data_IF_644788553883
#
_entry.id   IF_644788553883
#
_cell.length_a   1.000
_cell.length_b   1.000
_cell.length_c   1.000
_cell.angle_alpha   90.00
_cell.angle_beta   90.00
_cell.angle_gamma   90.00
#
_symmetry.space_group_name_H-M   'P 1'
#
loop_
_entity.id
_entity.type
_entity.pdbx_description
1 polymer ?
#
# COMPACT_ATOMS: atom_id res chain seq x y z
N UNK A 1 14.79 -9.61 -10.53
CA UNK A 1 14.13 -10.23 -9.78
C UNK A 1 12.62 -10.89 -10.32
N UNK A 2 12.14 -11.80 -10.52
CA UNK A 2 10.66 -12.29 -10.59
C UNK A 2 9.98 -11.70 -10.17
N UNK A 3 8.66 -10.85 -10.93
CA UNK A 3 7.66 -10.46 -10.43
C UNK A 3 7.05 -11.10 -9.34
N UNK A 4 6.66 -10.71 -8.33
CA UNK A 4 5.07 -11.66 -7.62
C UNK A 4 3.73 -11.43 -7.43
N UNK A 5 2.80 -12.12 -7.91
CA UNK A 5 1.56 -11.36 -7.51
C UNK A 5 1.34 -11.99 -6.76
N UNK A 6 0.12 -11.57 -5.62
CA UNK A 6 -0.28 -11.83 -4.69
C UNK A 6 -1.77 -11.14 -4.37
N UNK A 7 -1.67 -11.19 -2.99
CA UNK A 7 -3.13 -11.12 -2.43
C UNK A 7 -2.78 -10.64 -1.13
N UNK A 8 -4.22 -9.28 -0.89
CA UNK A 8 -4.32 -8.74 0.82
C UNK A 8 -5.29 -9.71 1.24
N UNK A 9 -5.28 -9.96 2.67
CA UNK A 9 -5.92 -10.42 3.81
C UNK A 9 -5.94 -9.50 4.47
N UNK A 10 -6.86 -9.22 5.52
CA UNK A 10 -7.62 -8.67 6.46
C UNK A 10 -6.72 -9.44 7.50
N UNK A 11 -7.56 -9.41 8.75
CA UNK A 11 -6.67 -10.57 9.53
C UNK A 11 -6.97 -12.07 9.46
N UNK A 12 -5.84 -12.85 9.26
CA UNK A 12 -6.35 -14.08 8.91
C UNK A 12 -5.46 -15.01 9.86
N UNK A 13 -5.91 -15.91 10.26
CA UNK A 13 -5.27 -17.04 11.59
C UNK A 13 -3.91 -17.80 10.26
N UNK A 14 -4.11 -18.43 9.14
CA UNK A 14 -3.33 -19.01 8.72
C UNK A 14 -2.86 -18.54 7.43
N UNK A 15 -2.27 -17.49 6.84
CA UNK A 15 -2.45 -16.56 5.79
C UNK A 15 -1.35 -17.22 4.75
N UNK A 16 -0.53 -18.16 4.99
CA UNK A 16 0.44 -18.63 4.14
C UNK A 16 -0.60 -19.91 3.26
N UNK A 17 -1.10 -20.65 3.95
CA UNK A 17 -2.44 -21.21 3.06
C UNK A 17 -3.41 -21.03 2.77
N UNK A 18 -3.98 -19.52 3.08
CA UNK A 18 -4.85 -18.71 2.10
C UNK A 18 -4.36 -18.39 1.23
N UNK A 19 -3.15 -17.76 0.96
CA UNK A 19 -2.26 -17.18 0.03
C UNK A 19 -1.87 -18.85 -1.17
N UNK A 20 -1.45 -20.12 -0.49
CA UNK A 20 -1.14 -20.95 -1.69
C UNK A 20 -2.37 -21.59 -2.01
N UNK A 21 -3.97 -21.24 -1.52
CA UNK A 21 -5.39 -21.85 -1.85
C UNK A 21 -5.33 -20.91 -2.83
N UNK A 22 -5.32 -19.54 -3.06
CA UNK A 22 -5.33 -18.89 -4.42
C UNK A 22 -4.35 -18.51 -5.37
N UNK A 23 -3.27 -19.13 -5.36
CA UNK A 23 -2.33 -19.45 -6.32
C UNK A 23 -1.22 -18.29 -5.85
N UNK A 24 -1.36 -17.56 -5.10
CA UNK A 24 -0.65 -16.07 -4.44
C UNK A 24 0.88 -16.47 -4.37
N UNK A 25 1.42 -15.47 -4.88
CA UNK A 25 3.32 -16.13 -4.33
C UNK A 25 3.73 -15.17 -3.39
N UNK A 26 2.63 -14.10 -3.10
CA UNK A 26 3.14 -13.20 -1.71
C UNK A 26 2.18 -12.53 -1.21
N UNK A 27 1.60 -12.08 -0.47
CA UNK A 27 0.62 -12.02 0.51
C UNK A 27 1.18 -10.02 1.11
N UNK A 28 -0.17 -9.66 1.55
CA UNK A 28 -0.28 -8.18 2.56
C UNK A 28 -1.40 -8.93 3.37
N UNK A 29 -0.74 -8.51 4.85
CA UNK A 29 -1.66 -8.86 5.98
C UNK A 29 -2.09 -7.31 6.61
N UNK A 30 -3.27 -7.34 7.36
CA UNK A 30 -3.34 -6.40 8.47
C UNK A 30 -2.44 -6.82 10.09
N UNK A 31 -2.51 -5.78 10.47
CA UNK A 31 -1.72 -5.85 11.84
C UNK A 31 -2.94 -5.48 12.80
N UNK A 32 -3.42 -6.22 13.44
CA UNK A 32 -4.51 -5.67 13.61
C UNK A 32 -5.61 -5.07 13.54
N UNK A 33 -6.42 -4.31 14.35
CA UNK A 33 -7.92 -3.81 13.82
C UNK A 33 -6.98 -2.81 12.88
N UNK A 34 -7.73 -2.14 11.96
CA UNK A 34 -7.17 -1.50 10.92
C UNK A 34 -8.08 -0.16 11.48
N UNK A 35 -8.90 -0.15 11.96
CA UNK A 35 -9.64 1.31 12.34
C UNK A 35 -9.23 1.90 14.21
N UNK A 36 -8.39 0.77 14.80
CA UNK A 36 -7.67 0.78 16.05
C UNK A 36 -6.26 1.50 15.91
N UNK A 37 -6.39 1.79 17.23
CA UNK A 37 -5.21 2.62 18.30
C UNK A 37 -4.32 1.65 18.67
N UNK A 38 -4.65 0.41 19.09
CA UNK A 38 -4.06 -0.75 19.73
C UNK A 38 -2.46 -1.23 19.20
N UNK A 39 -1.75 -1.42 19.63
CA UNK A 39 -0.64 -1.85 19.52
C UNK A 39 -0.51 -3.01 17.79
N UNK A 40 -0.37 -3.15 16.96
CA UNK A 40 0.25 -4.21 15.83
C UNK A 40 0.24 -5.57 16.86
N UNK A 41 -0.81 -6.53 16.04
CA UNK A 41 -0.57 -7.56 16.08
C UNK A 41 -1.08 -8.14 15.06
N UNK A 42 -0.50 -9.41 15.38
CA UNK A 42 -0.79 -10.68 14.05
C UNK A 42 -2.16 -11.61 14.91
N UNK A 43 -2.84 -11.96 14.30
CA UNK A 43 -4.05 -13.06 14.27
C UNK A 43 -3.40 -14.22 14.42
N UNK A 44 -2.31 -14.64 13.60
CA UNK A 44 -1.84 -16.23 13.49
C UNK A 44 -1.28 -16.63 15.16
N UNK A 45 -1.43 -17.29 15.47
CA UNK A 45 -1.31 -18.18 16.54
C UNK A 45 0.45 -18.32 16.85
N UNK A 46 0.89 -18.37 16.03
CA UNK A 46 2.48 -18.94 15.90
C UNK A 46 3.67 -17.90 15.86
N UNK A 47 2.47 -16.68 16.19
CA UNK A 47 3.89 -15.24 16.31
C UNK A 47 4.82 -14.91 15.44
N UNK A 48 5.24 -14.03 15.07
CA UNK A 48 6.02 -13.06 14.05
C UNK A 48 7.23 -14.22 13.58
N UNK A 49 7.79 -14.70 14.72
CA UNK A 49 9.05 -15.82 14.02
C UNK A 49 8.22 -17.02 13.06
N UNK A 50 7.55 -17.40 13.81
CA UNK A 50 7.29 -19.12 12.71
C UNK A 50 6.08 -18.34 11.61
N UNK A 51 5.95 -17.62 11.31
CA UNK A 51 5.06 -16.55 10.82
C UNK A 51 6.49 -16.58 9.45
N UNK A 52 7.43 -16.00 10.09
CA UNK A 52 8.90 -15.53 9.29
C UNK A 52 9.37 -16.58 8.21
N UNK A 53 9.09 -17.65 9.09
CA UNK A 53 9.75 -19.22 9.12
C UNK A 53 8.90 -20.12 8.44
N UNK A 54 7.43 -19.68 7.88
CA UNK A 54 6.34 -20.51 7.20
C UNK A 54 6.85 -19.37 5.63
N UNK A 55 6.66 -18.62 5.67
CA UNK A 55 6.82 -17.55 4.56
C UNK A 55 7.74 -17.75 3.61
N UNK A 56 9.59 -17.89 4.64
CA UNK A 56 10.65 -18.37 3.88
C UNK A 56 10.91 -19.76 3.36
N UNK A 57 10.12 -21.02 3.82
CA UNK A 57 10.02 -22.30 3.46
C UNK A 57 8.69 -22.33 2.02
N UNK A 58 8.21 -21.67 2.43
CA UNK A 58 7.03 -21.24 1.05
C UNK A 58 7.69 -21.11 -0.04
N UNK A 59 8.42 -19.81 0.09
CA UNK A 59 9.51 -19.03 -1.21
C UNK A 59 8.12 -18.06 -1.35
N UNK A 60 7.69 -17.18 -0.50
CA UNK A 60 6.53 -15.99 -0.81
C UNK A 60 6.66 -15.13 -0.16
N UNK A 61 6.71 -14.05 -0.70
CA UNK A 61 6.73 -12.41 0.13
C UNK A 61 5.81 -12.26 1.26
N UNK A 62 5.90 -11.61 2.16
CA UNK A 62 4.72 -10.66 2.91
C UNK A 62 5.07 -9.08 2.84
N UNK A 63 3.49 -8.53 3.08
CA UNK A 63 4.03 -7.27 3.18
C UNK A 63 3.38 -7.02 4.34
N UNK A 64 2.95 -5.76 5.11
CA UNK A 64 2.27 -5.63 5.94
C UNK A 64 1.17 -3.84 6.01
N UNK A 65 0.35 -4.32 5.98
CA UNK A 65 -0.34 -2.89 5.64
C UNK A 65 -0.91 -2.52 7.01
N UNK A 66 -0.48 -0.77 7.31
CA UNK A 66 -0.62 -0.18 8.42
C UNK A 66 -2.13 0.27 8.54
N UNK A 67 -2.56 -0.32 9.64
CA UNK A 67 -3.67 0.99 10.05
C UNK A 67 -3.99 1.67 10.00
N UNK A 68 -5.30 1.95 8.92
CA UNK A 68 -5.67 3.00 8.64
C UNK A 68 -6.37 4.69 9.30
N UNK A 69 -6.11 4.74 10.81
CA UNK A 69 -6.28 5.81 11.59
C UNK A 69 -4.91 6.39 11.57
N UNK A 70 -3.72 5.62 10.99
CA UNK A 70 -2.58 6.38 10.61
C UNK A 70 -2.32 7.53 9.80
N UNK A 71 -2.11 8.64 10.73
CA UNK A 71 -2.12 10.08 9.38
C UNK A 71 -1.25 10.89 10.22
N UNK A 72 0.07 10.62 10.01
CA UNK A 72 1.14 11.02 10.29
C UNK A 72 1.30 12.73 9.63
N UNK A 73 0.71 12.95 8.57
CA UNK A 73 0.78 14.55 8.36
C UNK A 73 -0.18 15.39 9.48
N UNK A 74 -1.32 14.66 9.61
CA UNK A 74 -2.41 15.54 10.47
C UNK A 74 -1.37 16.60 10.75
N UNK A 75 -2.02 17.85 11.60
CA UNK A 75 -1.91 19.16 11.96
C UNK A 75 -2.03 19.38 13.94
N UNK A 76 -2.87 17.70 13.67
CA UNK A 76 -3.60 18.10 14.98
C UNK A 76 -2.67 17.39 15.92
N UNK A 77 -2.04 17.45 17.16
CA UNK A 77 -1.06 16.09 17.85
C UNK A 77 -1.79 15.35 18.62
N UNK A 78 -3.06 14.93 18.68
CA UNK A 78 -3.66 14.10 19.29
C UNK A 78 -3.87 12.83 18.15
N UNK A 79 -3.56 13.14 16.64
CA UNK A 79 -3.66 11.82 15.48
C UNK A 79 -1.79 11.82 15.22
N UNK A 80 -1.32 12.81 15.27
CA UNK A 80 -0.07 12.74 14.80
C UNK A 80 0.81 12.10 15.47
N UNK A 81 0.93 12.62 16.83
CA UNK A 81 1.89 11.78 17.52
C UNK A 81 1.55 10.17 17.78
N UNK A 82 -0.03 9.95 18.02
CA UNK A 82 -0.51 8.55 18.44
C UNK A 82 0.11 7.90 16.75
N UNK A 83 -0.10 8.19 15.24
CA UNK A 83 -0.11 7.86 14.34
C UNK A 83 1.61 7.45 14.18
N UNK A 84 2.54 8.65 14.97
CA UNK A 84 4.18 7.97 14.58
C UNK A 84 4.71 6.45 15.26
N UNK A 85 4.01 7.08 16.66
CA UNK A 85 4.16 5.53 17.70
C UNK A 85 3.72 4.63 17.30
N UNK A 86 2.37 4.75 16.61
CA UNK A 86 1.83 3.12 16.01
C UNK A 86 2.43 2.61 14.62
N UNK A 87 3.16 3.66 13.47
CA UNK A 87 3.89 3.86 12.28
C UNK A 87 5.02 3.16 13.20
N UNK A 88 5.85 3.30 13.92
CA UNK A 88 7.21 2.39 14.51
C UNK A 88 6.78 1.63 14.92
N UNK A 89 5.56 1.07 15.62
CA UNK A 89 5.77 -0.35 16.28
C UNK A 89 5.05 -1.26 14.81
N UNK A 90 4.78 -0.83 13.88
CA UNK A 90 4.26 -1.67 12.54
C UNK A 90 5.55 -2.34 12.16
N UNK A 91 6.25 -0.81 11.89
CA UNK A 91 7.55 -1.51 11.48
C UNK A 91 8.78 -2.20 11.85
N UNK A 92 8.10 -2.05 13.40
CA UNK A 92 9.14 -3.34 14.22
C UNK A 92 8.45 -4.80 14.09
N UNK A 93 7.61 -4.83 14.32
CA UNK A 93 6.51 -6.12 13.95
C UNK A 93 6.95 -6.66 12.06
N UNK A 94 6.46 -5.59 11.51
CA UNK A 94 7.10 -6.23 9.77
C UNK A 94 9.07 -6.42 10.02
N UNK A 95 9.41 -6.06 10.55
CA UNK A 95 10.86 -6.14 10.52
C UNK A 95 10.75 -8.02 11.34
N UNK A 96 10.08 -7.96 12.54
CA UNK A 96 10.07 -9.29 12.85
C UNK A 96 9.47 -10.39 11.86
N UNK A 97 8.73 -10.22 11.27
CA UNK A 97 8.22 -11.15 10.42
C UNK A 97 9.18 -11.59 9.15
N UNK A 98 9.72 -10.37 8.75
CA UNK A 98 10.71 -10.48 7.68
C UNK A 98 10.17 -9.86 6.03
N UNK A 99 8.87 -9.09 6.64
CA UNK A 99 7.81 -8.13 5.34
C UNK A 99 9.11 -7.34 4.81
N UNK A 100 8.64 -7.73 3.60
CA UNK A 100 9.21 -6.41 2.51
C UNK A 100 9.57 -5.16 2.64
N UNK A 101 8.33 -4.90 3.49
CA UNK A 101 7.60 -3.28 3.34
C UNK A 101 6.30 -3.07 4.22
N UNK A 102 5.90 -1.49 4.86
CA UNK A 102 5.08 -1.43 5.59
C UNK A 102 4.63 -0.61 4.47
N UNK A 103 2.81 -0.77 4.12
CA UNK A 103 2.08 -0.05 3.60
C UNK A 103 1.59 0.83 4.34
N UNK A 104 1.40 2.51 3.89
CA UNK A 104 0.39 3.49 4.60
C UNK A 104 0.30 4.46 3.93
N UNK A 105 -0.99 4.89 3.81
CA UNK A 105 -1.41 5.84 3.08
C UNK A 105 -0.93 7.25 3.57
N UNK A 106 -0.91 8.22 2.24
CA UNK A 106 -0.18 9.39 2.38
C UNK A 106 -0.80 10.39 3.52
N UNK A 107 -1.99 9.87 3.87
CA UNK A 107 -2.74 10.62 5.17
C UNK A 107 -2.89 12.42 4.43
N UNK A 108 -4.01 12.89 5.21
CA UNK A 108 -3.69 14.38 4.92
C UNK A 108 -4.16 15.41 6.42
N UNK A 109 -3.99 16.71 5.79
CA UNK A 109 -4.64 17.52 7.19
C UNK A 109 -5.87 18.11 6.85
N UNK A 110 -6.45 19.04 7.60
CA UNK A 110 -8.01 19.97 7.28
C UNK A 110 -7.66 20.29 6.52
N UNK A 111 -9.18 20.77 5.46
CA UNK A 111 -9.18 22.25 4.58
C UNK A 111 -8.86 23.34 4.91
N UNK A 112 -8.55 23.71 6.22
CA UNK A 112 -8.13 25.00 7.25
C UNK A 112 -6.65 24.96 7.18
N UNK A 113 -5.68 24.18 6.78
CA UNK A 113 -4.64 23.59 6.99
C UNK A 113 -3.76 23.99 5.87
N UNK A 114 -2.53 24.22 5.93
CA UNK A 114 -1.39 24.56 4.99
C UNK A 114 -1.36 22.87 4.96
N UNK A 115 -1.18 22.86 3.63
CA UNK A 115 -0.17 21.33 3.29
C UNK A 115 1.11 21.23 2.83
N UNK A 116 1.61 22.16 3.09
CA UNK A 116 2.89 22.55 3.74
C UNK A 116 3.15 21.71 5.19
N UNK A 117 2.43 22.24 6.13
CA UNK A 117 2.61 21.16 7.21
C UNK A 117 2.38 19.84 6.85
N UNK A 118 1.93 19.31 6.23
CA UNK A 118 1.55 17.87 6.17
C UNK A 118 2.72 17.20 5.76
N UNK A 119 3.52 18.22 5.17
CA UNK A 119 4.74 17.70 3.79
C UNK A 119 5.93 17.51 5.20
N UNK A 120 5.50 18.68 5.74
CA UNK A 120 6.77 18.88 6.68
C UNK A 120 6.14 17.64 8.44
N UNK A 121 5.41 16.96 8.33
CA UNK A 121 4.95 16.42 9.34
C UNK A 121 5.58 15.04 8.72
N UNK A 122 5.50 14.25 7.48
CA UNK A 122 5.85 13.50 6.99
C UNK A 122 7.34 13.53 6.63
N UNK A 123 8.01 14.35 6.71
CA UNK A 123 9.80 14.56 6.66
C UNK A 123 9.92 14.09 7.71
N UNK A 124 9.67 14.76 8.50
CA UNK A 124 10.12 14.48 10.61
C UNK A 124 9.27 13.01 10.76
N UNK A 125 8.32 12.46 10.25
CA UNK A 125 8.00 11.05 10.27
C UNK A 125 9.29 10.40 10.13
N UNK A 126 9.49 10.32 8.70
CA UNK A 126 10.46 9.86 7.63
C UNK A 126 11.92 9.53 8.57
N UNK A 127 12.38 10.86 9.07
CA UNK A 127 13.43 11.19 9.42
C UNK A 127 13.97 10.36 11.31
N UNK A 128 12.92 10.05 11.72
CA UNK A 128 12.48 9.30 13.27
C UNK A 128 11.81 8.61 13.28
N UNK A 129 11.48 7.61 11.96
CA UNK A 129 11.27 5.94 12.06
C UNK A 129 12.19 5.48 11.90
N UNK A 130 12.86 4.63 12.53
CA UNK A 130 13.41 3.57 12.88
C UNK A 130 13.16 2.32 11.47
N UNK A 131 13.39 2.42 10.18
CA UNK A 131 12.86 1.79 8.95
C UNK A 131 13.78 0.76 8.81
N UNK A 132 13.35 -0.47 10.11
CA UNK A 132 14.44 -1.98 9.55
C UNK A 132 13.94 -2.40 8.49
N UNK A 133 12.50 -2.02 8.34
CA UNK A 133 12.06 -2.49 6.39
C UNK A 133 11.41 -1.28 5.91
N UNK A 134 11.09 -0.97 4.69
CA UNK A 134 10.66 0.27 4.08
C UNK A 134 9.55 0.46 4.31
N UNK A 135 9.27 2.28 4.26
CA UNK A 135 7.82 2.52 4.74
C UNK A 135 7.59 3.10 2.99
N UNK A 136 6.54 2.29 2.56
CA UNK A 136 6.39 2.47 1.45
C UNK A 136 4.71 3.59 1.65
N UNK A 137 4.98 4.83 0.95
CA UNK A 137 3.97 5.98 1.11
C UNK A 137 2.61 5.17 -0.43
N UNK A 138 1.55 4.94 0.63
CA UNK A 138 0.66 5.14 -0.95
C UNK A 138 -0.37 5.94 -1.59
N UNK A 139 -0.63 6.26 -2.75
CA UNK A 139 -1.37 7.25 -2.99
C UNK A 139 -2.92 6.89 -2.56
N UNK A 140 -3.69 7.94 -2.60
CA UNK A 140 -5.02 7.75 -2.36
C UNK A 140 -6.26 8.25 -3.25
N UNK A 141 -7.16 7.55 -2.80
CA UNK A 141 -8.19 8.23 -4.09
C UNK A 141 -8.91 9.49 -3.85
N UNK A 142 -9.15 9.88 -2.84
CA UNK A 142 -9.94 10.91 -2.73
C UNK A 142 -9.10 12.51 -1.24
N UNK A 143 -9.95 13.11 -1.19
CA UNK A 143 -9.49 13.89 -0.03
C UNK A 143 -8.65 15.50 -0.92
N UNK A 144 -8.98 16.67 -0.42
CA UNK A 144 -8.86 17.88 -1.02
C UNK A 144 -7.77 18.37 -0.46
N UNK A 145 -7.19 18.08 0.46
CA UNK A 145 -5.51 17.96 1.21
C UNK A 145 -4.72 16.59 1.68
N UNK A 146 -5.37 15.73 0.59
CA UNK A 146 -4.28 14.46 0.33
C UNK A 146 -2.95 14.50 0.21
N UNK A 147 -2.13 13.93 1.12
CA UNK A 147 -0.51 14.43 0.49
C UNK A 147 0.17 13.76 -0.41
N UNK A 148 -0.56 12.26 -0.80
CA UNK A 148 -0.14 11.41 -2.14
C UNK A 148 -1.63 11.10 -2.94
N UNK A 149 -2.75 11.65 -3.16
CA UNK A 149 -3.09 12.15 -3.91
C UNK A 149 -3.19 12.48 -5.85
N UNK A 150 -2.65 13.34 -5.74
CA UNK A 150 -2.27 13.34 -7.22
C UNK A 150 -1.26 14.34 -7.36
N UNK A 151 -0.74 14.01 -8.87
CA UNK A 151 0.55 14.01 -9.35
C UNK A 151 1.61 15.19 -8.40
N UNK A 152 0.73 16.17 -8.34
CA UNK A 152 1.80 17.42 -7.62
C UNK A 152 1.60 17.19 -6.09
N UNK A 153 0.65 16.84 -5.44
CA UNK A 153 0.86 16.64 -4.25
C UNK A 153 1.78 15.34 -3.91
N UNK A 154 1.91 14.07 -4.77
CA UNK A 154 2.80 13.24 -4.78
C UNK A 154 4.79 13.80 -4.96
N UNK A 155 4.79 14.80 -5.54
CA UNK A 155 5.84 15.53 -6.13
C UNK A 155 6.37 16.20 -5.09
N UNK A 156 5.34 17.50 -4.35
CA UNK A 156 6.00 18.03 -2.98
C UNK A 156 6.19 17.25 -1.61
N UNK A 157 5.03 16.06 -1.75
CA UNK A 157 5.52 14.95 -0.91
C UNK A 157 6.78 14.77 -0.73
N UNK A 158 7.31 14.10 -2.13
CA UNK A 158 8.67 13.48 -2.25
C UNK A 158 9.64 14.95 -2.12
N UNK A 159 9.40 15.71 -2.51
CA UNK A 159 10.40 16.76 -2.40
C UNK A 159 10.49 16.96 -0.51
N UNK A 160 9.90 16.40 0.29
CA UNK A 160 10.20 16.72 1.30
C UNK A 160 10.82 15.06 1.93
N UNK A 161 10.30 14.20 1.76
CA UNK A 161 11.24 12.75 2.16
C UNK A 161 11.57 11.77 1.30
N UNK A 162 11.90 12.67 0.09
CA UNK A 162 12.99 11.45 -1.18
C UNK A 162 14.35 11.47 -0.72
N UNK A 163 14.81 12.25 0.16
CA UNK A 163 16.41 12.14 0.84
C UNK A 163 16.08 11.02 2.18
N UNK A 164 14.97 10.15 2.60
CA UNK A 164 14.97 8.90 3.11
C UNK A 164 14.84 8.09 2.70
N UNK A 165 15.16 6.77 3.21
CA UNK A 165 14.82 4.83 2.66
C UNK A 165 12.87 5.16 2.46
N UNK A 166 12.51 5.83 2.63
CA UNK A 166 11.15 5.81 1.77
C UNK A 166 10.52 5.04 0.80
N UNK A 167 9.80 4.10 0.28
CA UNK A 167 9.28 3.61 -0.83
C UNK A 167 7.71 4.07 -1.24
N UNK A 168 7.52 4.14 -2.59
CA UNK A 168 5.79 4.02 -2.89
C UNK A 168 4.97 3.21 -3.22
N UNK A 169 4.17 2.67 -2.35
CA UNK A 169 3.37 1.83 -3.42
C UNK A 169 1.92 2.43 -4.38
N UNK A 170 2.35 2.10 -5.35
CA UNK A 170 1.11 2.36 -6.72
C UNK A 170 -0.49 1.80 -6.47
N UNK A 171 -1.37 2.60 -5.98
CA UNK A 171 -2.91 1.75 -5.91
C UNK A 171 -3.31 2.22 -7.33
N UNK A 172 -3.73 1.64 -8.23
CA UNK A 172 -4.41 1.53 -9.51
C UNK A 172 -5.72 2.25 -9.30
N UNK A 173 -6.63 2.02 -8.33
CA UNK A 173 -8.09 1.97 -8.10
C UNK A 173 -7.77 3.90 -7.06
N UNK A 174 -7.04 3.98 -6.55
CA UNK A 174 -7.18 5.39 -6.04
C UNK A 174 -6.27 6.07 -7.32
N UNK A 175 -5.47 5.52 -7.98
CA UNK A 175 -4.58 6.83 -8.96
C UNK A 175 -6.08 6.97 -9.95
N UNK A 176 -6.68 6.02 -10.55
CA UNK A 176 -7.92 6.23 -11.45
C UNK A 176 -9.21 7.39 -10.67
N UNK A 177 -8.90 6.73 -9.43
CA UNK A 177 -10.22 7.90 -8.76
C UNK A 177 -9.78 8.85 -8.03
N UNK A 178 -8.71 9.59 -7.99
CA UNK A 178 -7.88 10.68 -8.11
C UNK A 178 -7.43 11.51 -9.83
N UNK A 179 -8.26 11.01 -10.59
CA UNK A 179 -7.76 11.14 -11.71
C UNK A 179 -6.23 11.25 -12.48
N UNK A 180 -5.78 9.91 -12.21
CA UNK A 180 -3.94 10.03 -12.78
C UNK A 180 -4.31 8.62 -13.90
N UNK A 181 -4.04 8.89 -14.90
CA UNK A 181 -4.56 8.33 -16.12
C UNK A 181 -2.99 7.03 -15.97
N UNK A 182 -3.68 6.09 -16.11
CA UNK A 182 -2.86 4.69 -15.84
C UNK A 182 -1.68 4.75 -17.01
N UNK A 183 -1.99 4.80 -18.27
CA UNK A 183 -1.16 4.72 -19.16
C UNK A 183 0.37 5.23 -19.02
N UNK A 184 0.59 6.69 -18.33
CA UNK A 184 1.51 7.30 -18.45
C UNK A 184 2.14 7.48 -17.18
N UNK A 185 1.08 6.55 -15.90
CA UNK A 185 0.91 6.80 -14.60
C UNK A 185 2.72 6.61 -14.26
N UNK A 186 2.86 5.39 -14.46
CA UNK A 186 4.27 4.65 -13.75
C UNK A 186 5.94 5.35 -14.35
N UNK A 187 5.58 6.22 -15.99
CA UNK A 187 6.71 6.40 -16.46
C UNK A 187 6.52 8.29 -16.11
N UNK A 188 6.23 8.72 -15.49
CA UNK A 188 5.88 9.95 -15.02
C UNK A 188 6.18 9.62 -13.14
N UNK A 189 5.39 8.61 -12.41
CA UNK A 189 5.98 9.05 -11.26
C UNK A 189 7.29 8.39 -10.89
N UNK A 190 7.96 7.30 -11.65
CA UNK A 190 9.69 6.97 -11.33
C UNK A 190 10.46 8.46 -11.61
N UNK A 191 9.55 9.28 -12.50
CA UNK A 191 10.36 10.52 -12.32
C UNK A 191 10.74 11.41 -11.02
N UNK A 192 9.58 11.15 -10.54
CA UNK A 192 9.12 11.80 -9.17
C UNK A 192 9.89 11.19 -8.40
N UNK A 193 9.10 9.82 -7.47
CA UNK A 193 9.28 9.10 -6.32
C UNK A 193 11.01 8.35 -6.93
N UNK A 194 11.69 8.37 -7.88
CA UNK A 194 12.93 7.66 -8.22
C UNK A 194 12.49 6.11 -8.21
N UNK A 195 11.64 5.79 -7.54
CA UNK A 195 11.27 3.99 -7.43
C UNK A 195 9.63 3.76 -7.60
N UNK A 196 9.54 2.82 -7.48
CA UNK A 196 8.16 2.07 -7.32
C UNK A 196 8.23 0.83 -6.77
N UNK A 197 7.80 0.84 -5.09
CA UNK A 197 8.47 -0.73 -4.71
C UNK A 197 7.14 -1.93 -4.47
N UNK A 198 6.04 -1.66 -4.95
CA UNK A 198 4.69 -2.14 -5.29
C UNK A 198 3.43 -1.58 -5.57
N UNK A 199 2.62 -2.52 -6.26
CA UNK A 199 1.24 -2.15 -7.01
C UNK A 199 0.58 -2.70 -6.17
N UNK A 200 -0.53 -2.11 -5.65
CA UNK A 200 -1.73 -2.77 -5.39
C UNK A 200 -2.85 -2.49 -6.74
N UNK A 201 -3.00 -3.86 -6.74
CA UNK A 201 -3.87 -3.76 -8.39
C UNK A 201 -5.05 -3.63 -8.14
N UNK A 202 -5.99 -3.26 -8.37
CA UNK A 202 -7.10 -2.84 -7.44
C UNK A 202 -8.43 -2.22 -9.22
N UNK A 203 -9.45 -2.96 -8.97
CA UNK A 203 -9.83 -2.55 -10.26
C UNK A 203 -11.12 -1.48 -9.39
N UNK A 204 -11.94 -0.49 -9.98
CA UNK A 204 -12.60 0.29 -9.44
C UNK A 204 -14.12 0.20 -9.99
N UNK A 205 -15.06 0.59 -9.04
CA UNK A 205 -16.83 0.55 -9.03
C UNK A 205 -16.73 1.91 -9.62
N UNK A 206 -15.93 2.61 -9.62
CA UNK A 206 -16.62 4.40 -9.99
C UNK A 206 -16.08 4.83 -11.27
N UNK A 207 -16.28 5.92 -11.67
CA UNK A 207 -15.90 6.14 -13.04
C UNK A 207 -14.23 7.04 -12.62
N UNK A 208 -13.89 7.63 -13.70
CA UNK A 208 -12.70 8.26 -13.97
C UNK A 208 -12.95 9.62 -13.34
N UNK A 209 -11.90 9.99 -11.86
CA UNK A 209 -11.78 11.03 -11.06
C UNK A 209 -12.97 11.15 -10.28
N UNK A 210 -13.62 10.52 -9.67
CA UNK A 210 -15.07 10.21 -9.28
C UNK A 210 -14.52 10.73 -7.64
N UNK A 211 -12.77 10.87 -7.01
CA UNK A 211 -12.79 10.70 -5.47
C UNK A 211 -12.94 9.52 -4.86
N UNK A 212 -13.51 8.72 -5.24
CA UNK A 212 -14.17 7.26 -4.67
C UNK A 212 -13.06 6.30 -4.32
N UNK A 213 -12.89 5.81 -3.12
CA UNK A 213 -12.37 4.32 -3.10
C UNK A 213 -13.39 3.30 -3.10
N UNK A 214 -13.46 2.88 -4.19
CA UNK A 214 -14.76 1.23 -3.54
C UNK A 214 -13.77 0.64 -4.87
N UNK A 215 -12.61 -0.51 -4.19
CA UNK A 215 -12.41 -1.70 -5.01
C UNK A 215 -13.52 -2.45 -5.54
N UNK A 216 -13.12 -3.18 -6.82
CA UNK A 216 -13.68 -4.55 -7.70
C UNK A 216 -13.02 -5.27 -8.13
N UNK A 217 -13.48 -6.40 -7.98
CA UNK A 217 -12.87 -7.68 -9.09
C UNK A 217 -12.70 -7.01 -10.61
N UNK A 218 -11.39 -7.33 -10.83
CA UNK A 218 -11.26 -7.25 -12.40
C UNK A 218 -12.14 -7.09 -13.65
N UNK A 219 -13.17 -7.93 -13.52
CA UNK A 219 -14.34 -8.31 -14.66
C UNK A 219 -15.66 -7.54 -13.91
N UNK A 220 -15.45 -7.11 -13.07
CA UNK A 220 -16.60 -6.07 -12.33
C UNK A 220 -16.36 -4.31 -12.09
N UNK A 221 -15.20 -4.36 -12.67
CA UNK A 221 -14.85 -3.15 -13.16
C UNK A 221 -14.67 -2.38 -14.22
N UNK A 222 -15.05 -1.08 -13.57
CA UNK A 222 -15.41 0.35 -14.73
C UNK A 222 -13.81 0.67 -15.74
N UNK A 223 -13.11 0.72 -14.71
CA UNK A 223 -11.48 0.51 -14.76
C UNK A 223 -11.01 -0.59 -15.43
N UNK A 224 -10.76 -0.58 -16.97
CA UNK A 224 -10.07 -1.64 -17.48
C UNK A 224 -9.33 -2.60 -17.36
N UNK A 225 -8.53 -3.68 -17.07
CA UNK A 225 -8.13 -4.84 -17.04
C UNK A 225 -6.83 -4.81 -17.47
N UNK A 226 -6.84 -4.25 -18.72
CA UNK A 226 -5.94 -4.39 -19.77
C UNK A 226 -4.61 -3.20 -19.08
N UNK A 227 -5.34 -1.90 -18.99
CA UNK A 227 -4.58 -0.46 -18.31
C UNK A 227 -4.03 -1.22 -16.97
N UNK A 228 -4.64 -1.65 -15.93
CA UNK A 228 -4.04 -2.61 -15.14
C UNK A 228 -2.65 -2.95 -15.04
N UNK A 229 -2.58 -4.32 -16.06
CA UNK A 229 -1.91 -5.45 -16.57
C UNK A 229 -0.89 -4.31 -17.14
N UNK A 230 -1.21 -2.97 -17.72
CA UNK A 230 0.11 -2.24 -18.57
C UNK A 230 0.59 -1.46 -17.00
N UNK A 231 0.26 -1.54 -15.89
CA UNK A 231 0.57 -0.52 -15.13
C UNK A 231 1.91 -1.84 -14.26
N UNK A 232 1.14 -2.65 -14.27
CA UNK A 232 2.25 -3.98 -13.99
C UNK A 232 3.87 -4.52 -14.41
N UNK A 233 3.37 -4.31 -15.71
CA UNK A 233 4.23 -4.52 -16.96
C UNK A 233 5.29 -3.46 -17.06
N UNK A 234 5.05 -2.01 -16.29
CA UNK A 234 5.57 -0.92 -16.80
C UNK A 234 6.66 -0.81 -15.59
N UNK A 235 5.83 -1.10 -14.32
CA UNK A 235 6.58 -0.85 -13.11
C UNK A 235 7.18 -2.03 -12.54
N UNK A 236 7.08 -2.98 -13.12
CA UNK A 236 8.12 -4.80 -12.62
C UNK A 236 8.84 -4.58 -11.15
N UNK A 237 7.52 -4.17 -10.22
CA UNK A 237 7.75 -4.52 -8.89
C UNK A 237 6.66 -5.64 -8.53
N UNK A 238 6.90 -5.96 -7.19
CA UNK A 238 5.75 -6.93 -7.04
C UNK A 238 4.29 -6.17 -6.83
N UNK A 239 3.48 -7.47 -6.65
CA UNK A 239 1.69 -6.67 -6.66
C UNK A 239 0.94 -7.27 -5.53
N UNK A 240 0.14 -6.67 -5.51
CA UNK A 240 -0.76 -7.01 -4.24
C UNK A 240 -1.87 -6.79 -4.86
N UNK A 241 -3.33 -7.74 -4.51
CA UNK A 241 -4.73 -7.48 -5.08
C UNK A 241 -5.74 -7.10 -3.69
N UNK A 242 -6.37 -6.33 -3.83
CA UNK A 242 -6.95 -6.07 -2.61
C UNK A 242 -8.64 -6.06 -2.87
N UNK A 243 -8.81 -7.18 -3.98
CA UNK A 243 -10.30 -7.14 -4.17
C UNK A 243 -11.08 -8.24 -3.52
N UNK A 244 -12.10 -8.53 -3.46
CA UNK A 244 -13.19 -9.80 -2.31
C UNK A 244 -12.89 -10.55 -3.36
N UNK A 245 -12.87 -11.62 -2.35
CA UNK A 245 -13.29 -13.15 -2.67
C UNK A 245 -15.14 -13.07 -3.38
N UNK A 246 -14.82 -13.84 -3.92
CA UNK A 246 -14.17 -15.09 -4.71
C UNK A 246 -13.40 -15.00 -5.82
N UNK A 247 -13.65 -13.65 -6.12
CA UNK A 247 -13.10 -13.11 -7.60
C UNK A 247 -11.51 -12.88 -7.91
N UNK A 248 -10.91 -12.41 -6.24
CA UNK A 248 -9.58 -11.99 -6.03
C UNK A 248 -8.69 -13.63 -6.85
N UNK A 249 -9.33 -14.95 -7.06
CA UNK A 249 -8.44 -15.73 -7.68
C UNK A 249 -8.30 -15.67 -9.11
N UNK A 250 -9.55 -15.37 -10.11
CA UNK A 250 -9.15 -14.92 -11.43
C UNK A 250 -8.49 -13.52 -11.76
N UNK A 251 -8.62 -12.93 -10.50
CA UNK A 251 -8.24 -11.69 -10.75
C UNK A 251 -6.26 -11.86 -10.64
N UNK A 252 -6.11 -12.97 -10.13
CA UNK A 252 -4.62 -13.59 -9.99
C UNK A 252 -4.31 -14.18 -10.81
N UNK A 253 -5.09 -15.25 -11.39
CA UNK A 253 -4.92 -15.65 -12.54
C UNK A 253 -4.95 -14.78 -13.66
N UNK A 254 -5.48 -13.92 -14.10
CA UNK A 254 -5.43 -13.27 -14.91
C UNK A 254 -4.27 -11.94 -15.26
N UNK A 255 -3.67 -11.84 -13.95
CA UNK A 255 -2.35 -11.37 -13.87
C UNK A 255 -1.23 -12.37 -14.06
N UNK A 256 -1.13 -13.34 -13.38
CA UNK A 256 0.45 -14.81 -13.89
C UNK A 256 0.06 -14.59 -15.34
N UNK A 257 -0.95 -14.62 -16.48
CA UNK A 257 -1.18 -14.78 -17.66
C UNK A 257 -0.52 -13.48 -18.35
N UNK A 258 -1.06 -12.45 -17.94
CA UNK A 258 -1.05 -11.19 -18.82
C UNK A 258 0.88 -10.31 -18.44
N UNK A 259 1.37 -11.01 -17.31
CA UNK A 259 2.68 -10.37 -16.65
C UNK A 259 3.62 -11.68 -17.01
N UNK A 260 4.40 -11.10 -18.35
CA UNK A 260 5.19 -12.21 -18.73
C UNK A 260 7.02 -11.44 -19.17
#
# INVERSE_FOLDING_TARGET
MTQLIGAAFGSDPDPVKHAQSLGAQCFQIQAGDPQGWKKPALDFSGGAKELAQLVKENKMAIYIHAAYVINVASTNNRIRIPSRKLLQQTVDLAAEVGSLGVIVHGGHVTKDDDPKAGFDNWRKACEQTEMHVPVLIENTAGGSHAMARTKENITNLWKSVGHTNVGFCFDTCHAWAAGIKLETAIKELITITKRIDLIHANGSRDEFESSRDRHSNFDESILPKEQIAKVINDAKCNVIIETAEPGIKKDIEFLLKAVG
#
